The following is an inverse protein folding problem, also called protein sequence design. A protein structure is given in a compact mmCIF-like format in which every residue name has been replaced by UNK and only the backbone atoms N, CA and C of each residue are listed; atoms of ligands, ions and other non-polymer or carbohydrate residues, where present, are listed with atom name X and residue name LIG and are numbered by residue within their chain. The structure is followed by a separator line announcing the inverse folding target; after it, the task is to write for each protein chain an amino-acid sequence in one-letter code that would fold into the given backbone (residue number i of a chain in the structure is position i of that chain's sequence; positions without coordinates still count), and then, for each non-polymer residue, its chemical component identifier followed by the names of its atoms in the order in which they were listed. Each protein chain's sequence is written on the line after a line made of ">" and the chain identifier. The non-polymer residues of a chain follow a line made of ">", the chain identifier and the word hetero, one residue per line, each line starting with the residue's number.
data_IF_536098102147
#
_entry.id   IF_536098102147
#
_cell.length_a   1.000
_cell.length_b   1.000
_cell.length_c   1.000
_cell.angle_alpha   90.00
_cell.angle_beta   90.00
_cell.angle_gamma   90.00
#
_symmetry.space_group_name_H-M   'P 1'
#
loop_
_entity.id
_entity.type
_entity.pdbx_description
1 polymer ?
#
# COMPACT_ATOMS: atom_id res chain seq x y z
N UNK A 1 12.84 -23.98 20.57
CA UNK A 1 11.99 -22.97 20.98
C UNK A 1 12.71 -21.48 20.22
N UNK A 2 13.46 -21.34 19.57
CA UNK A 2 13.62 -19.92 18.75
C UNK A 2 12.79 -19.67 17.88
N UNK A 3 12.40 -20.74 16.82
CA UNK A 3 11.89 -21.00 15.66
C UNK A 3 10.59 -20.41 15.99
N UNK A 4 9.37 -21.18 16.99
CA UNK A 4 7.95 -21.24 17.38
C UNK A 4 7.96 -19.59 17.89
N UNK A 5 8.97 -19.55 18.69
CA UNK A 5 8.62 -17.71 19.32
C UNK A 5 8.65 -16.70 17.75
N UNK A 6 9.94 -16.79 17.33
CA UNK A 6 9.97 -16.13 15.89
C UNK A 6 8.71 -15.89 14.86
N UNK A 7 8.10 -17.60 15.08
CA UNK A 7 6.82 -17.74 14.20
C UNK A 7 5.69 -16.60 14.75
N UNK A 8 6.07 -16.88 16.14
CA UNK A 8 4.37 -16.57 16.74
C UNK A 8 4.71 -14.60 17.13
N UNK A 9 5.91 -14.44 17.38
CA UNK A 9 6.15 -12.46 16.75
C UNK A 9 5.63 -11.92 15.13
N UNK A 10 6.33 -13.14 14.12
CA UNK A 10 6.22 -12.49 12.94
C UNK A 10 4.55 -12.46 12.50
N UNK A 11 3.59 -13.32 13.31
CA UNK A 11 2.37 -13.47 12.67
C UNK A 11 1.66 -12.58 13.91
N UNK A 12 2.29 -11.89 15.20
CA UNK A 12 1.59 -10.92 16.03
C UNK A 12 2.08 -9.52 15.68
N UNK A 13 2.93 -9.42 14.85
CA UNK A 13 3.19 -8.19 14.18
C UNK A 13 2.81 -8.21 12.93
N UNK A 14 2.34 -8.80 11.88
CA UNK A 14 1.65 -8.74 10.99
C UNK A 14 -0.08 -8.64 11.33
N UNK A 15 -0.54 -9.54 12.01
CA UNK A 15 -1.62 -9.31 12.70
C UNK A 15 -2.02 -7.41 13.62
N UNK A 16 -0.77 -7.23 14.00
CA UNK A 16 -1.41 -5.92 14.31
C UNK A 16 -1.01 -4.53 13.91
N UNK A 17 0.31 -5.12 13.03
CA UNK A 17 0.04 -4.16 11.47
C UNK A 17 -0.98 -3.91 10.73
N UNK A 18 -1.51 -5.13 10.28
CA UNK A 18 -2.83 -4.93 9.70
C UNK A 18 -4.33 -4.51 10.54
N UNK A 19 -4.29 -4.37 11.71
CA UNK A 19 -4.85 -3.78 12.67
C UNK A 19 -5.21 -2.11 12.55
N UNK A 20 -3.65 -1.50 13.00
CA UNK A 20 -3.29 -0.23 12.68
C UNK A 20 -3.20 -0.03 11.67
N UNK A 21 -3.14 -0.83 10.16
CA UNK A 21 -3.69 -0.18 8.78
C UNK A 21 -5.04 -0.07 9.31
N UNK A 22 -6.11 -0.67 8.81
CA UNK A 22 -7.13 -0.59 9.14
C UNK A 22 -7.97 0.72 9.72
N UNK A 23 -7.13 0.83 11.33
CA UNK A 23 -7.85 1.80 11.63
C UNK A 23 -7.18 3.38 11.14
N UNK A 24 -6.00 3.21 10.29
CA UNK A 24 -5.40 4.40 10.02
C UNK A 24 -6.17 4.69 8.64
N UNK A 25 -6.30 3.56 7.61
CA UNK A 25 -7.32 4.00 5.97
C UNK A 25 -8.69 4.63 6.41
N UNK A 26 -9.22 3.91 7.55
CA UNK A 26 -11.06 4.62 8.28
C UNK A 26 -10.50 5.84 8.38
N UNK A 27 -9.39 6.34 9.48
CA UNK A 27 -9.77 7.85 9.22
C UNK A 27 -9.05 9.40 8.83
N UNK A 28 -8.93 8.35 7.17
CA UNK A 28 -8.36 9.24 6.29
C UNK A 28 -9.64 10.04 5.66
N UNK A 29 -10.39 11.35 6.03
CA UNK A 29 -11.01 11.71 5.51
C UNK A 29 -11.20 12.24 4.07
N UNK A 30 -11.79 12.07 3.16
CA UNK A 30 -12.38 12.77 1.83
C UNK A 30 -11.60 14.40 2.34
N UNK A 31 -11.03 14.93 1.50
CA UNK A 31 -10.44 16.10 1.29
C UNK A 31 -11.71 16.82 0.74
N UNK A 32 -11.47 18.10 0.87
CA UNK A 32 -13.35 19.18 0.72
C UNK A 32 -13.37 19.31 -1.39
N UNK A 33 -12.34 19.10 -1.64
CA UNK A 33 -12.25 18.87 -3.85
C UNK A 33 -12.24 17.29 -3.71
N UNK A 34 -13.29 16.51 -2.55
CA UNK A 34 -13.82 15.33 -3.16
C UNK A 34 -11.95 13.89 -3.86
N UNK A 35 -11.59 14.73 -3.52
CA UNK A 35 -10.47 13.38 -3.57
C UNK A 35 -9.77 12.78 -2.26
N UNK A 36 -9.54 11.75 -2.63
CA UNK A 36 -9.18 11.05 -0.94
C UNK A 36 -7.68 10.30 -1.77
N UNK A 37 -6.73 11.58 -0.24
CA UNK A 37 -5.19 10.73 -0.38
C UNK A 37 -5.26 9.95 1.12
N UNK A 38 -4.36 8.91 0.90
CA UNK A 38 -4.07 8.17 1.51
C UNK A 38 -2.35 7.82 1.52
N UNK A 39 -1.95 7.86 2.39
CA UNK A 39 -0.91 7.67 3.00
C UNK A 39 -0.27 6.59 3.78
N UNK A 40 0.95 5.80 3.78
CA UNK A 40 1.10 4.75 4.75
C UNK A 40 0.73 5.51 6.37
N UNK A 41 1.04 4.53 7.38
CA UNK A 41 0.50 4.85 8.65
C UNK A 41 1.76 5.83 8.90
N UNK A 42 1.67 6.45 10.12
CA UNK A 42 2.38 7.23 10.90
C UNK A 42 3.87 6.69 10.92
N UNK A 43 2.71 5.21 11.70
CA UNK A 43 3.96 4.22 12.64
C UNK A 43 4.99 3.48 12.09
N UNK A 44 4.84 3.66 10.21
CA UNK A 44 6.19 3.35 9.49
C UNK A 44 7.85 4.75 9.60
N UNK A 45 7.36 5.54 9.80
CA UNK A 45 8.37 6.43 9.80
C UNK A 45 9.25 6.24 11.40
N UNK A 46 8.20 5.68 12.29
CA UNK A 46 8.29 5.63 13.96
C UNK A 46 9.52 4.16 13.82
N UNK A 47 8.45 3.29 13.25
CA UNK A 47 10.20 1.98 12.92
C UNK A 47 11.41 2.32 12.11
N UNK A 48 11.39 3.24 11.02
CA UNK A 48 12.23 3.53 10.45
C UNK A 48 13.33 4.28 11.13
N UNK A 49 12.78 5.17 12.26
CA UNK A 49 13.62 5.93 13.34
C UNK A 49 14.00 4.99 13.95
N UNK A 50 12.93 3.93 14.99
CA UNK A 50 13.80 3.10 15.67
C UNK A 50 14.79 2.49 15.00
N UNK A 51 14.71 1.35 13.88
CA UNK A 51 15.67 0.70 12.99
C UNK A 51 16.63 1.65 13.08
N UNK A 52 16.77 3.15 12.64
CA UNK A 52 17.89 4.21 12.77
C UNK A 52 18.57 3.69 13.59
N UNK A 53 17.81 4.23 14.78
CA UNK A 53 18.44 4.29 16.36
C UNK A 53 19.31 2.95 17.03
N UNK A 54 18.65 1.71 16.52
CA UNK A 54 19.16 0.27 16.96
C UNK A 54 20.25 0.45 16.13
N UNK A 55 20.24 0.63 15.04
CA UNK A 55 21.85 0.38 14.16
C UNK A 55 22.67 1.47 14.24
N UNK A 56 22.63 2.52 14.93
CA UNK A 56 23.08 2.75 15.60
C UNK A 56 23.84 3.01 17.03
N UNK A 57 22.86 2.72 17.20
CA UNK A 57 23.87 1.99 19.34
C UNK A 57 24.56 1.14 18.84
N UNK A 58 24.42 -0.41 17.80
CA UNK A 58 25.04 -1.61 17.48
C UNK A 58 26.50 -0.78 16.99
N UNK A 59 26.65 0.26 15.90
CA UNK A 59 27.92 1.06 15.68
C UNK A 59 28.47 1.36 17.03
N UNK A 60 28.01 1.86 18.19
CA UNK A 60 28.67 2.11 18.88
C UNK A 60 29.17 0.91 20.09
N UNK A 61 28.47 0.21 20.09
CA UNK A 61 28.99 -1.06 20.97
C UNK A 61 29.52 -2.19 20.17
N UNK A 62 29.63 -2.05 18.73
CA UNK A 62 30.58 -2.86 17.69
C UNK A 62 32.04 -3.22 18.48
N UNK A 63 32.78 -2.32 18.51
CA UNK A 63 34.01 -2.68 19.01
C UNK A 63 34.42 -3.49 20.32
N UNK A 64 33.38 -3.59 21.53
CA UNK A 64 33.04 -3.96 22.87
C UNK A 64 32.78 -5.53 22.17
N UNK A 65 31.69 -5.80 20.92
CA UNK A 65 31.16 -6.66 20.57
C UNK A 65 32.52 -7.58 19.99
N UNK A 66 33.54 -6.95 18.91
CA UNK A 66 34.05 -7.44 18.37
C UNK A 66 35.60 -8.14 18.98
N UNK A 67 35.80 -7.22 20.47
CA UNK A 67 36.94 -7.30 21.34
C UNK A 67 36.74 -8.36 22.47
N UNK A 68 35.72 -8.44 22.65
CA UNK A 68 35.38 -8.84 24.22
C UNK A 68 35.42 -10.83 24.42
N UNK A 69 35.46 -10.81 25.33
CA UNK A 69 35.13 -12.36 26.13
C UNK A 69 34.69 -13.63 24.60
N UNK A 70 34.17 -13.13 24.19
CA UNK A 70 33.08 -13.95 23.29
C UNK A 70 32.78 -12.82 21.76
N UNK A 71 33.74 -12.88 20.92
CA UNK A 71 33.98 -11.95 19.96
C UNK A 71 32.87 -12.25 18.86
N UNK A 72 31.85 -11.73 18.91
CA UNK A 72 31.34 -11.52 17.12
C UNK A 72 32.16 -11.21 16.21
N UNK A 73 32.03 -12.08 15.08
CA UNK A 73 32.51 -11.97 14.11
C UNK A 73 31.92 -10.84 13.20
N UNK A 74 33.29 -9.80 12.69
CA UNK A 74 32.92 -8.50 11.78
C UNK A 74 32.09 -8.67 11.23
N UNK A 75 31.91 -9.15 10.56
CA UNK A 75 30.70 -9.05 9.31
C UNK A 75 29.37 -9.46 9.50
N UNK A 76 29.33 -10.49 10.95
CA UNK A 76 27.73 -9.97 11.62
C UNK A 76 27.23 -8.72 12.50
N UNK A 77 28.42 -8.41 12.88
CA UNK A 77 28.12 -7.20 13.90
C UNK A 77 28.16 -6.14 12.65
N UNK A 78 29.07 -5.95 11.63
CA UNK A 78 28.78 -4.85 10.38
C UNK A 78 27.49 -5.25 9.47
N UNK A 79 27.15 -6.48 9.44
CA UNK A 79 26.12 -6.80 8.77
C UNK A 79 24.50 -6.50 9.15
N UNK A 80 24.63 -6.24 11.32
CA UNK A 80 23.29 -6.01 11.72
C UNK A 80 23.33 -4.65 11.57
N UNK A 81 23.87 -3.48 11.43
CA UNK A 81 24.14 -2.41 11.35
C UNK A 81 23.98 -2.09 9.96
N UNK A 82 24.40 -2.23 9.18
CA UNK A 82 23.89 -2.56 7.48
C UNK A 82 22.73 -2.37 7.24
N UNK A 83 21.64 -3.67 7.80
CA UNK A 83 20.50 -4.37 7.79
C UNK A 83 19.72 -3.17 8.77
N UNK A 84 19.92 -3.16 9.93
CA UNK A 84 19.26 -1.51 10.23
C UNK A 84 18.85 -0.60 9.77
N UNK A 85 20.30 0.05 9.63
CA UNK A 85 20.48 1.28 8.53
C UNK A 85 19.76 1.17 7.29
N UNK A 86 20.02 0.39 6.54
CA UNK A 86 19.53 0.38 5.29
C UNK A 86 17.95 0.15 5.30
N UNK A 87 17.17 -1.01 5.96
CA UNK A 87 15.94 -1.04 6.21
C UNK A 87 15.05 0.23 6.70
N UNK A 88 16.13 0.95 8.03
CA UNK A 88 15.09 2.17 8.27
C UNK A 88 14.94 3.31 7.93
N UNK A 89 16.41 3.72 6.74
CA UNK A 89 16.32 4.54 5.61
C UNK A 89 15.20 3.97 4.85
N UNK A 90 15.10 2.76 4.67
CA UNK A 90 13.98 2.91 3.28
C UNK A 90 12.52 3.15 4.16
N UNK A 91 12.24 2.62 5.24
CA UNK A 91 11.40 2.54 5.59
C UNK A 91 10.75 4.13 6.55
N UNK A 92 11.33 4.95 6.84
CA UNK A 92 11.34 6.46 6.83
C UNK A 92 10.93 7.06 5.25
N UNK A 93 11.49 6.70 4.10
CA UNK A 93 11.34 7.29 2.71
C UNK A 93 10.01 6.56 2.52
N UNK A 94 9.55 5.27 2.42
CA UNK A 94 8.21 5.03 2.71
C UNK A 94 7.25 5.85 3.00
N UNK A 95 6.88 5.80 4.38
CA UNK A 95 6.53 6.53 5.32
C UNK A 95 6.19 8.26 5.03
N UNK A 96 7.28 8.41 4.13
CA UNK A 96 7.46 9.87 3.70
C UNK A 96 6.47 10.42 2.81
N UNK A 97 7.14 9.48 1.43
CA UNK A 97 6.78 9.82 0.34
C UNK A 97 5.59 8.93 -0.09
N UNK A 98 5.67 7.87 -0.01
CA UNK A 98 4.16 7.47 -0.53
C UNK A 98 2.50 7.27 0.03
N UNK A 99 2.12 7.63 -1.02
CA UNK A 99 0.56 8.01 -1.24
C UNK A 99 0.04 7.62 -2.55
N UNK A 100 -1.08 7.29 -2.10
CA UNK A 100 -2.73 6.72 -3.18
C UNK A 100 -3.07 8.24 -2.97
N UNK A 101 -3.81 8.57 -4.03
CA UNK A 101 -4.31 9.45 -4.36
C UNK A 101 -5.97 9.14 -5.06
N UNK A 102 -6.97 8.59 -4.61
CA UNK A 102 -7.98 8.59 -5.62
C UNK A 102 -8.74 9.88 -5.43
N UNK A 103 -9.43 10.18 -7.10
CA UNK A 103 -9.88 11.09 -7.39
C UNK A 103 -11.30 10.71 -7.78
N UNK A 104 -12.01 11.45 -8.75
CA UNK A 104 -13.71 11.05 -8.63
C UNK A 104 -13.35 9.98 -10.12
N UNK A 105 -12.24 10.21 -11.02
CA UNK A 105 -12.12 10.05 -12.19
C UNK A 105 -10.75 9.39 -13.12
N UNK A 106 -9.65 9.64 -11.43
CA UNK A 106 -8.68 9.43 -11.57
C UNK A 106 -7.82 8.75 -10.63
N UNK A 107 -6.71 8.14 -10.36
CA UNK A 107 -6.12 7.46 -9.47
C UNK A 107 -4.69 8.13 -10.05
N UNK A 108 -3.92 8.42 -8.84
CA UNK A 108 -2.94 8.78 -8.43
C UNK A 108 -1.76 8.16 -7.46
N UNK A 109 -0.96 7.91 -7.55
CA UNK A 109 0.55 7.24 -6.86
C UNK A 109 1.40 7.89 -6.76
N UNK A 110 2.07 8.52 -5.54
CA UNK A 110 3.48 8.51 -5.70
C UNK A 110 4.32 7.71 -4.82
N UNK A 111 5.48 6.80 -5.51
CA UNK A 111 6.28 6.15 -5.13
C UNK A 111 7.14 6.63 -3.77
N UNK A 112 7.74 5.64 -2.83
CA UNK A 112 9.02 5.91 -2.39
C UNK A 112 9.89 6.83 -2.80
N UNK A 113 10.31 6.85 -3.99
CA UNK A 113 11.38 7.23 -4.51
C UNK A 113 10.93 8.32 -5.38
N UNK A 114 9.70 8.99 -5.65
CA UNK A 114 9.22 10.39 -5.49
C UNK A 114 8.52 10.44 -6.77
N UNK A 115 8.49 9.29 -8.30
CA UNK A 115 7.55 9.46 -9.45
C UNK A 115 6.07 9.30 -8.45
N UNK A 116 5.62 10.72 -9.14
CA UNK A 116 4.13 10.25 -9.21
C UNK A 116 3.65 10.09 -10.44
N UNK A 117 2.47 9.15 -10.73
CA UNK A 117 2.33 8.48 -11.95
C UNK A 117 0.27 8.13 -11.78
N UNK A 118 -0.20 8.98 -12.80
CA UNK A 118 -1.29 9.50 -12.34
C UNK A 118 -1.99 8.52 -13.62
N UNK A 119 -3.15 8.18 -13.26
CA UNK A 119 -3.57 7.25 -14.37
C UNK A 119 -5.33 7.58 -14.21
N UNK A 120 -6.08 8.01 -15.39
CA UNK A 120 -7.69 8.55 -15.51
C UNK A 120 -7.77 6.95 -15.67
N UNK A 121 -9.34 6.81 -15.04
CA UNK A 121 -9.89 5.32 -15.17
C UNK A 121 -10.10 4.75 -16.74
N UNK A 122 -10.70 5.52 -16.97
CA UNK A 122 -10.37 5.35 -18.66
C UNK A 122 -9.67 5.05 -19.89
N UNK A 123 -8.29 5.01 -18.98
CA UNK A 123 -7.46 4.56 -19.87
C UNK A 123 -6.80 3.59 -18.94
N UNK A 124 -7.43 3.10 -17.73
CA UNK A 124 -7.09 1.74 -17.68
C UNK A 124 -7.44 0.28 -18.42
N UNK A 125 -6.63 -0.19 -18.94
CA UNK A 125 -6.47 -0.91 -19.49
C UNK A 125 -7.05 -2.36 -18.84
N UNK A 126 -5.88 -2.98 -17.80
CA UNK A 126 -6.35 -4.06 -17.17
C UNK A 126 -6.07 -4.06 -15.62
N UNK A 127 -6.43 -5.23 -14.95
CA UNK A 127 -6.00 -5.22 -13.75
C UNK A 127 -5.64 -6.38 -12.92
N UNK A 128 -5.08 -6.60 -12.47
CA UNK A 128 -5.22 -7.87 -11.45
C UNK A 128 -5.29 -7.45 -9.60
N UNK A 129 -6.45 -8.39 -9.09
CA UNK A 129 -6.11 -8.83 -7.99
C UNK A 129 -5.78 -9.92 -7.29
N UNK A 130 -4.77 -9.42 -5.88
CA UNK A 130 -4.86 -10.64 -5.45
C UNK A 130 -5.44 -10.43 -3.65
N UNK A 131 -6.49 -11.32 -3.11
CA UNK A 131 -6.70 -11.04 -2.08
C UNK A 131 -5.83 -12.02 -1.49
N UNK A 132 -4.93 -12.54 -1.67
CA UNK A 132 -4.07 -13.47 -0.72
C UNK A 132 -2.78 -12.70 0.15
N UNK A 133 -2.67 -11.71 -0.33
CA UNK A 133 -1.63 -10.27 -0.18
C UNK A 133 -2.25 -9.69 1.18
N UNK A 134 -2.28 -9.91 2.72
CA UNK A 134 -2.64 -8.86 3.38
C UNK A 134 -2.93 -7.22 3.00
N UNK A 135 -4.36 -6.65 2.98
CA UNK A 135 -5.50 -6.03 2.36
C UNK A 135 -5.36 -6.01 1.29
N UNK A 136 -5.00 -6.95 0.34
CA UNK A 136 -5.50 -7.01 -1.27
C UNK A 136 -4.63 -6.46 -2.20
N UNK A 137 -4.03 -6.92 -2.83
CA UNK A 137 -2.98 -6.28 -3.78
C UNK A 137 -3.68 -6.13 -4.60
N UNK A 138 -3.74 -4.62 -5.20
CA UNK A 138 -4.08 -4.78 -6.39
C UNK A 138 -3.69 -3.64 -7.68
N UNK A 139 -3.42 -4.50 -9.08
CA UNK A 139 -2.44 -3.63 -10.01
C UNK A 139 -3.09 -3.23 -11.21
N UNK A 140 -3.05 -2.26 -11.54
CA UNK A 140 -3.43 -1.33 -12.92
C UNK A 140 -2.30 -1.29 -13.36
N UNK A 141 -2.90 -1.21 -14.78
CA UNK A 141 -1.78 -1.02 -16.09
C UNK A 141 -2.90 -0.33 -17.29
N UNK A 142 -2.10 0.47 -17.90
CA UNK A 142 -2.76 1.09 -18.81
C UNK A 142 -1.54 0.78 -20.49
N UNK A 143 -2.31 0.86 -21.40
CA UNK A 143 -1.63 0.38 -22.47
C UNK A 143 -0.83 1.22 -23.17
N UNK A 144 -0.24 2.37 -22.41
CA UNK A 144 1.26 3.07 -22.61
C UNK A 144 2.07 2.42 -21.21
N UNK A 145 1.60 1.62 -20.70
CA UNK A 145 2.66 0.62 -20.33
C UNK A 145 2.90 1.65 -18.56
N UNK A 146 2.19 2.40 -18.37
CA UNK A 146 2.13 3.09 -16.98
C UNK A 146 1.80 2.17 -15.82
N UNK A 147 2.04 1.83 -14.84
CA UNK A 147 1.45 0.70 -13.69
C UNK A 147 1.52 1.46 -12.59
N UNK A 148 0.38 1.11 -11.97
CA UNK A 148 -0.41 1.44 -10.46
C UNK A 148 -0.34 -0.05 -9.96
N UNK A 149 0.32 -0.41 -8.35
CA UNK A 149 0.53 -1.05 -7.48
C UNK A 149 0.38 -0.59 -6.46
N UNK A 150 -0.47 -1.20 -5.62
CA UNK A 150 -0.80 -0.53 -3.99
C UNK A 150 -2.13 -1.54 -3.62
N UNK A 151 -1.64 -1.61 -2.01
CA UNK A 151 -2.57 -2.37 -0.96
C UNK A 151 -4.04 -1.68 -0.95
N UNK A 152 -5.13 -2.04 -1.29
CA UNK A 152 -6.31 -1.59 -1.59
C UNK A 152 -6.95 -1.32 -0.41
N UNK A 153 -7.19 -2.17 0.47
CA UNK A 153 -8.01 -1.76 1.39
C UNK A 153 -7.02 -0.93 2.65
N UNK A 154 -5.60 -0.55 2.51
CA UNK A 154 -5.09 -0.02 3.10
C UNK A 154 -5.09 1.02 2.95
N UNK A 155 -4.78 1.52 1.44
CA UNK A 155 -4.72 2.60 0.96
C UNK A 155 -5.91 3.31 0.39
N UNK A 156 -7.22 3.08 0.87
CA UNK A 156 -8.45 3.63 0.62
C UNK A 156 -8.88 3.18 -0.94
N UNK A 157 -8.13 2.19 -1.53
CA UNK A 157 -8.51 1.93 -3.24
C UNK A 157 -10.36 1.25 -3.24
N UNK A 158 -11.02 1.37 -2.23
CA UNK A 158 -12.49 1.26 -2.00
C UNK A 158 -13.43 1.30 -3.53
N UNK A 159 -13.40 2.89 -3.88
CA UNK A 159 -13.55 3.38 -5.00
C UNK A 159 -12.96 3.20 -6.01
N UNK A 160 -12.06 2.83 -6.01
CA UNK A 160 -11.10 2.15 -7.75
C UNK A 160 -12.27 0.82 -7.65
N UNK A 161 -12.27 -0.07 -6.46
CA UNK A 161 -12.73 -1.36 -6.78
C UNK A 161 -13.97 -1.08 -7.40
N UNK A 162 -14.65 -0.47 -7.05
CA UNK A 162 -15.87 -0.21 -7.25
C UNK A 162 -15.92 0.51 -8.13
N UNK A 163 -15.13 1.25 -9.18
CA UNK A 163 -14.85 1.77 -10.68
C UNK A 163 -14.83 0.61 -11.64
N UNK A 164 -14.02 -0.28 -11.20
CA UNK A 164 -13.71 -1.54 -12.15
C UNK A 164 -14.84 -2.19 -11.77
N UNK A 165 -15.51 -2.51 -11.45
CA UNK A 165 -16.70 -3.75 -10.91
C UNK A 165 -17.96 -2.89 -11.93
N UNK A 166 -17.98 -1.55 -11.74
CA UNK A 166 -18.57 -1.10 -12.31
C UNK A 166 -18.70 -1.05 -13.98
N UNK A 167 -17.28 -0.82 -14.56
CA UNK A 167 -16.66 -0.62 -15.35
C UNK A 167 -16.67 -2.70 -16.11
N UNK A 168 -17.10 -3.53 -15.21
CA UNK A 168 -17.49 -4.89 -15.68
C UNK A 168 -18.86 -5.06 -15.76
N UNK A 169 -19.65 -4.58 -14.88
CA UNK A 169 -20.88 -5.35 -15.01
C UNK A 169 -21.46 -4.07 -16.25
N UNK A 170 -21.41 -3.11 -15.93
CA UNK A 170 -22.18 -1.59 -16.94
C UNK A 170 -21.69 -1.50 -18.36
N UNK A 171 -20.28 -2.30 -18.57
CA UNK A 171 -19.73 -1.98 -20.39
C UNK A 171 -19.21 -0.42 -20.29
N UNK A 172 -19.32 0.85 -19.36
CA UNK A 172 -18.70 2.01 -19.65
C UNK A 172 -17.99 2.14 -17.98
N UNK A 173 -17.28 3.57 -18.25
CA UNK A 173 -16.69 4.21 -16.83
C UNK A 173 -18.16 4.90 -16.53
N UNK A 174 -17.83 4.73 -15.07
CA UNK A 174 -18.77 6.49 -14.43
C UNK A 174 -18.26 7.16 -14.83
N UNK A 175 -19.32 7.97 -14.82
CA UNK A 175 -19.16 9.66 -15.51
C UNK A 175 -19.09 9.98 -14.17
N UNK A 176 -18.10 11.40 -14.19
CA UNK A 176 -17.50 11.98 -12.95
C UNK A 176 -18.62 13.29 -12.73
N UNK A 177 -19.09 13.19 -13.53
CA UNK A 177 -20.64 14.28 -13.45
C UNK A 177 -21.71 14.01 -13.29
N UNK A 178 -21.89 12.85 -13.41
CA UNK A 178 -23.40 11.93 -12.75
C UNK A 178 -23.40 12.28 -11.68
N UNK A 179 -24.22 12.47 -10.63
CA UNK A 179 -24.50 12.14 -9.51
C UNK A 179 -25.02 10.71 -8.99
N UNK A 180 -26.13 10.49 -10.03
CA UNK A 180 -26.21 9.12 -10.11
C UNK A 180 -25.12 7.44 -9.54
N UNK A 181 -23.93 7.81 -10.72
CA UNK A 181 -22.72 6.82 -10.68
C UNK A 181 -22.13 6.83 -9.97
N UNK A 182 -21.82 8.71 -8.79
CA UNK A 182 -21.37 8.61 -8.50
C UNK A 182 -21.84 8.23 -6.92
N UNK A 183 -23.10 8.22 -6.51
CA UNK A 183 -23.83 7.54 -5.49
C UNK A 183 -23.84 6.08 -5.72
N UNK A 184 -23.77 5.04 -6.63
CA UNK A 184 -23.95 4.16 -6.59
C UNK A 184 -22.05 3.26 -5.94
N UNK A 185 -21.28 4.10 -6.88
CA UNK A 185 -19.72 3.75 -6.30
C UNK A 185 -19.79 4.01 -4.97
N UNK A 186 -20.02 5.28 -4.07
CA UNK A 186 -20.20 5.20 -2.66
C UNK A 186 -20.96 4.04 -1.92
N UNK A 187 -22.03 3.62 -2.45
CA UNK A 187 -23.24 2.11 -2.14
C UNK A 187 -22.26 1.35 -2.18
N UNK A 188 -22.10 0.85 -3.33
CA UNK A 188 -21.14 -0.37 -3.54
C UNK A 188 -19.97 -0.56 -2.24
N UNK A 189 -19.20 0.67 -2.25
CA UNK A 189 -17.76 0.83 -1.31
C UNK A 189 -17.76 0.74 0.18
N UNK A 190 -19.35 1.12 0.39
CA UNK A 190 -20.33 0.51 1.94
C UNK A 190 -20.40 -0.72 2.08
N UNK A 191 -21.02 -1.72 0.94
CA UNK A 191 -21.46 -2.98 1.34
C UNK A 191 -20.35 -4.36 0.78
N UNK A 192 -18.89 -3.96 0.88
CA UNK A 192 -18.18 -4.35 0.71
C UNK A 192 -18.02 -5.86 -0.36
N UNK A 193 -19.26 -5.31 -1.45
CA UNK A 193 -19.20 -5.97 -2.51
C UNK A 193 -17.98 -6.03 -3.64
N UNK A 194 -17.55 -5.03 -3.77
CA UNK A 194 -16.68 -4.90 -4.94
C UNK A 194 -15.00 -5.51 -4.58
N UNK A 195 -14.48 -5.94 -3.65
CA UNK A 195 -13.77 -6.93 -2.86
C UNK A 195 -13.77 -7.93 -2.86
N UNK A 196 -15.61 -8.54 -2.60
CA UNK A 196 -15.48 -9.90 -3.08
C UNK A 196 -15.58 -10.41 -4.98
N UNK A 197 -16.55 -9.18 -5.38
CA UNK A 197 -16.14 -9.47 -6.69
C UNK A 197 -14.82 -9.45 -7.27
N UNK A 198 -14.63 -8.69 -7.08
CA UNK A 198 -12.63 -8.68 -7.86
C UNK A 198 -11.81 -9.92 -7.04
N UNK A 199 -12.48 -10.68 -6.03
CA UNK A 199 -11.81 -12.13 -5.58
C UNK A 199 -12.14 -13.25 -6.71
N UNK A 200 -13.32 -12.72 -6.65
CA UNK A 200 -13.84 -13.79 -7.75
C UNK A 200 -13.45 -13.64 -9.24
N UNK A 201 -13.42 -12.34 -9.41
CA UNK A 201 -12.94 -12.44 -11.08
C UNK A 201 -11.57 -10.89 -10.59
N UNK A 202 -10.39 -11.71 -10.48
CA UNK A 202 -8.97 -11.01 -10.29
C UNK A 202 -8.54 -10.98 -11.44
N UNK A 203 -8.52 -10.82 -12.19
CA UNK A 203 -8.53 -10.52 -13.39
C UNK A 203 -8.94 -9.74 -14.57
N UNK A 204 -8.91 -8.68 -14.90
CA UNK A 204 -10.01 -7.61 -16.04
C UNK A 204 -8.74 -7.46 -17.63
N UNK A 205 -9.18 -7.19 -18.50
CA UNK A 205 -8.36 -7.04 -20.03
C UNK A 205 -8.85 -6.19 -20.70
N UNK A 206 -8.55 -5.79 -21.59
CA UNK A 206 -8.99 -4.79 -22.38
C UNK A 206 -10.51 -3.92 -21.92
N UNK A 207 -10.39 -2.90 -21.27
CA UNK A 207 -10.57 -2.22 -19.94
C UNK A 207 -11.00 -0.73 -20.60
N UNK A 208 -9.92 -0.58 -21.38
CA UNK A 208 -9.81 0.80 -22.19
C UNK A 208 -10.94 0.69 -23.07
N UNK A 209 -11.81 2.27 -23.11
CA UNK A 209 -12.68 2.84 -23.68
C UNK A 209 -13.50 4.12 -23.55
N UNK A 210 -13.96 5.12 -24.53
CA UNK A 210 -14.38 5.41 -23.94
C UNK A 210 -15.47 5.93 -22.97
N UNK A 211 -15.30 7.10 -22.02
CA UNK A 211 -16.48 7.97 -21.24
C UNK A 211 -17.47 8.25 -22.52
N UNK A 212 -18.67 7.70 -22.26
CA UNK A 212 -19.86 8.05 -22.76
C UNK A 212 -20.44 9.02 -21.53
#
# INVERSE_FOLDING_TARGET
>A
MTFIITAILLVCIGAVSGYFYRKHAAQVKPQPDGTIRAKLPGWYRFCGYFLVAVGVLFALITPALISGSNPMPPYMAFGVIGICLVFGVWAILMGQRQYVETGVDYIEQCTWYGKVTRIPFHEIDSYAYSSGHPGGWLVLKTADKRKIAFTSRYLRGERVMCALVFRQVNGRWPSPTSPEDQQVLMQEASLAAAPQYLTENPIGQNLSGQQV
#
